data_IF_316711167516
#
_entry.id   IF_316711167516
#
_cell.length_a   1.000
_cell.length_b   1.000
_cell.length_c   1.000
_cell.angle_alpha   90.00
_cell.angle_beta   90.00
_cell.angle_gamma   90.00
#
_symmetry.space_group_name_H-M   'P 1'
#
loop_
_entity.id
_entity.type
_entity.pdbx_description
1 polymer ?
#
# COMPACT_ATOMS: atom_id res chain seq x y z
N UNK A 1 15.66 -0.22 -58.86
CA UNK A 1 14.99 -0.19 -57.52
C UNK A 1 14.01 -1.30 -57.30
N UNK A 2 13.32 -2.31 -57.69
CA UNK A 2 12.44 -3.16 -57.03
C UNK A 2 13.62 -3.92 -56.38
N UNK A 3 14.39 -4.63 -56.88
CA UNK A 3 15.44 -5.69 -55.75
C UNK A 3 15.61 -5.36 -54.47
N UNK A 4 15.92 -3.93 -53.70
CA UNK A 4 16.77 -3.46 -52.49
C UNK A 4 15.40 -3.72 -51.82
N UNK A 5 13.98 -3.66 -52.22
CA UNK A 5 12.60 -3.44 -51.71
C UNK A 5 12.38 -4.87 -51.04
N UNK A 6 12.59 -5.45 -52.10
CA UNK A 6 12.69 -7.08 -51.77
C UNK A 6 13.57 -7.99 -50.71
N UNK A 7 14.70 -7.24 -50.41
CA UNK A 7 15.70 -7.58 -49.53
C UNK A 7 14.93 -7.02 -48.29
N UNK A 8 14.56 -5.91 -48.10
CA UNK A 8 13.96 -5.15 -47.10
C UNK A 8 12.95 -5.51 -46.50
N UNK A 9 11.84 -6.82 -47.64
CA UNK A 9 10.77 -6.95 -46.89
C UNK A 9 11.03 -7.99 -46.46
N UNK A 10 12.55 -8.93 -46.76
CA UNK A 10 12.74 -10.15 -46.06
C UNK A 10 13.57 -9.84 -44.26
N UNK A 11 14.41 -9.12 -44.68
CA UNK A 11 14.78 -7.87 -43.15
C UNK A 11 13.71 -7.64 -42.51
N UNK A 12 12.48 -7.40 -42.80
CA UNK A 12 11.90 -6.80 -42.18
C UNK A 12 10.82 -8.15 -41.21
N UNK A 13 10.38 -9.21 -42.15
CA UNK A 13 9.70 -10.26 -41.81
C UNK A 13 10.32 -11.09 -40.76
N UNK A 14 12.15 -11.23 -41.14
CA UNK A 14 12.90 -11.98 -40.24
C UNK A 14 13.24 -11.18 -39.25
N UNK A 15 13.56 -9.83 -39.19
CA UNK A 15 13.48 -9.18 -38.10
C UNK A 15 12.82 -9.28 -37.25
N UNK A 16 11.04 -9.44 -37.41
CA UNK A 16 10.21 -9.15 -36.72
C UNK A 16 9.49 -10.25 -35.21
N UNK A 17 10.26 -11.36 -36.32
CA UNK A 17 10.55 -12.72 -35.34
C UNK A 17 11.20 -12.34 -34.38
N UNK A 18 12.08 -12.03 -34.45
CA UNK A 18 13.40 -11.86 -33.59
C UNK A 18 13.46 -10.26 -32.28
N UNK A 19 12.28 -9.65 -32.91
CA UNK A 19 11.70 -8.38 -32.20
C UNK A 19 10.63 -8.89 -31.39
N UNK A 20 9.59 -9.83 -31.69
CA UNK A 20 8.75 -10.39 -30.87
C UNK A 20 9.25 -11.30 -29.73
N UNK A 21 9.86 -12.09 -30.19
CA UNK A 21 10.79 -12.85 -29.07
C UNK A 21 11.79 -12.24 -28.55
N UNK A 22 12.42 -11.07 -28.33
CA UNK A 22 13.02 -9.83 -27.69
C UNK A 22 12.18 -9.27 -26.62
N UNK A 23 10.77 -9.01 -27.01
CA UNK A 23 10.01 -8.11 -26.37
C UNK A 23 9.41 -9.21 -25.22
N UNK A 24 9.30 -10.35 -25.83
CA UNK A 24 8.62 -11.52 -24.86
C UNK A 24 9.33 -11.86 -23.88
N UNK A 25 10.98 -11.77 -23.79
CA UNK A 25 12.08 -12.32 -23.01
C UNK A 25 12.01 -10.92 -21.91
N UNK A 26 11.96 -9.12 -22.12
CA UNK A 26 12.12 -8.32 -21.69
C UNK A 26 10.85 -7.97 -20.48
N UNK A 27 9.75 -8.55 -21.39
CA UNK A 27 7.98 -8.49 -20.61
C UNK A 27 8.70 -9.67 -19.67
N UNK A 28 8.57 -10.85 -19.61
CA UNK A 28 8.53 -11.97 -18.92
C UNK A 28 9.46 -11.80 -17.96
N UNK A 29 10.60 -10.99 -17.84
CA UNK A 29 12.16 -10.77 -16.86
C UNK A 29 11.28 -9.58 -16.26
N UNK A 30 10.71 -8.38 -16.71
CA UNK A 30 9.70 -7.49 -16.03
C UNK A 30 8.91 -7.93 -14.80
N UNK A 31 8.33 -8.65 -15.65
CA UNK A 31 7.24 -9.48 -15.01
C UNK A 31 7.49 -10.14 -13.56
N UNK A 32 8.54 -11.07 -13.60
CA UNK A 32 9.47 -12.16 -13.28
C UNK A 32 9.88 -10.71 -11.83
N UNK A 33 11.16 -9.57 -12.23
CA UNK A 33 11.62 -8.85 -11.47
C UNK A 33 10.66 -7.94 -10.77
N UNK A 34 9.23 -7.44 -11.32
CA UNK A 34 8.58 -6.38 -10.20
C UNK A 34 7.47 -7.41 -9.60
N UNK A 35 7.34 -8.21 -9.66
CA UNK A 35 6.66 -9.39 -8.94
C UNK A 35 7.36 -9.60 -7.81
N UNK A 36 8.93 -9.97 -7.72
CA UNK A 36 9.69 -10.20 -6.68
C UNK A 36 10.31 -9.08 -5.93
N UNK A 37 10.40 -7.86 -6.75
CA UNK A 37 10.49 -6.65 -6.54
C UNK A 37 9.39 -6.50 -5.54
N UNK A 38 8.53 -6.18 -5.89
CA UNK A 38 7.19 -5.64 -4.66
C UNK A 38 7.28 -6.73 -3.57
N UNK A 39 7.52 -8.36 -3.81
CA UNK A 39 7.24 -9.29 -2.49
C UNK A 39 8.66 -8.86 -1.61
N UNK A 40 9.28 -8.25 -2.63
CA UNK A 40 10.93 -7.84 -1.37
C UNK A 40 10.38 -6.30 -0.99
N UNK A 41 10.15 -5.15 -1.63
CA UNK A 41 10.33 -3.75 -1.63
C UNK A 41 8.72 -3.93 -0.24
N UNK A 42 7.76 -4.31 -1.11
CA UNK A 42 6.29 -4.35 -0.14
C UNK A 42 6.26 -5.78 0.24
N UNK A 43 6.65 -6.05 1.77
CA UNK A 43 6.17 -6.91 2.39
C UNK A 43 5.00 -6.33 2.74
N UNK A 44 3.51 -7.56 1.63
CA UNK A 44 2.14 -7.34 1.54
C UNK A 44 1.95 -7.18 3.45
N UNK A 45 2.81 -7.87 4.22
CA UNK A 45 2.71 -8.18 5.93
C UNK A 45 3.72 -6.84 6.23
N UNK A 46 3.70 -5.55 5.84
CA UNK A 46 4.45 -4.53 6.53
C UNK A 46 2.52 -4.20 7.08
N UNK A 47 1.83 -4.94 7.92
CA UNK A 47 1.27 -5.11 9.07
C UNK A 47 1.34 -3.90 9.74
N UNK A 48 1.12 -2.76 9.42
CA UNK A 48 1.46 -1.94 10.74
C UNK A 48 1.75 -2.01 12.30
N UNK A 49 2.74 -2.31 12.36
CA UNK A 49 3.02 -3.03 14.00
C UNK A 49 2.37 -1.59 14.50
N UNK A 50 1.30 -2.12 15.15
CA UNK A 50 0.69 -1.48 16.30
C UNK A 50 2.07 -1.22 17.15
N UNK A 51 2.81 0.15 17.31
CA UNK A 51 3.96 0.40 17.97
C UNK A 51 3.29 1.14 19.20
N UNK A 52 2.73 0.36 20.49
CA UNK A 52 2.69 0.93 21.55
C UNK A 52 3.07 1.94 21.68
N UNK A 53 2.26 2.99 22.14
CA UNK A 53 2.71 4.94 22.22
C UNK A 53 2.12 4.43 23.86
N UNK A 54 3.08 5.10 24.65
CA UNK A 54 2.84 5.32 25.92
C UNK A 54 2.54 7.02 26.08
N UNK A 55 1.48 7.35 26.45
CA UNK A 55 1.17 8.73 26.74
C UNK A 55 1.99 9.34 27.61
N UNK A 56 2.74 10.54 26.65
CA UNK A 56 3.02 11.38 27.12
C UNK A 56 3.08 11.65 28.79
N UNK A 57 1.71 12.13 28.82
CA UNK A 57 0.69 12.69 30.45
C UNK A 57 0.64 11.49 31.41
N UNK A 58 1.38 10.55 31.95
CA UNK A 58 0.86 9.61 32.91
C UNK A 58 -0.01 10.39 33.87
N UNK A 59 -0.81 11.15 34.11
CA UNK A 59 -1.73 11.30 35.08
C UNK A 59 -1.82 10.58 35.88
N UNK A 60 -1.09 10.83 37.30
CA UNK A 60 -1.07 10.12 38.42
C UNK A 60 -2.01 10.03 39.26
N UNK A 61 -3.25 9.20 39.57
CA UNK A 61 -4.16 9.42 40.18
C UNK A 61 -3.58 9.93 41.41
N UNK A 62 -3.68 11.23 41.55
CA UNK A 62 -4.16 11.84 43.23
C UNK A 62 -5.01 10.87 43.96
N UNK A 63 -4.48 10.86 45.33
CA UNK A 63 -4.76 9.73 46.04
C UNK A 63 -6.18 9.49 45.97
N UNK A 64 -7.25 10.13 45.68
CA UNK A 64 -8.45 9.92 45.26
C UNK A 64 -8.57 9.34 43.86
N UNK A 65 -8.53 8.19 43.46
CA UNK A 65 -9.18 7.66 42.43
C UNK A 65 -10.79 8.16 41.64
N UNK A 66 -11.52 8.18 42.69
CA UNK A 66 -12.88 8.46 43.14
C UNK A 66 -13.31 9.32 41.67
N UNK A 67 -12.68 10.84 42.48
CA UNK A 67 -13.34 11.29 41.64
C UNK A 67 -12.79 11.60 39.61
N UNK A 68 -11.69 11.20 39.82
CA UNK A 68 -11.21 10.83 37.93
C UNK A 68 -12.24 10.19 37.64
N UNK A 69 -11.97 9.04 38.06
CA UNK A 69 -13.36 8.09 37.40
C UNK A 69 -14.79 8.45 37.22
N UNK A 70 -15.25 9.33 37.54
CA UNK A 70 -16.37 9.71 37.68
C UNK A 70 -16.26 10.83 36.41
N UNK A 71 -15.73 12.03 36.45
CA UNK A 71 -15.48 12.93 35.04
C UNK A 71 -15.21 11.92 33.84
N UNK A 72 -14.87 11.21 33.92
CA UNK A 72 -14.11 10.33 32.73
C UNK A 72 -15.63 9.93 32.21
N UNK A 73 -16.65 9.45 33.49
CA UNK A 73 -17.51 8.64 33.04
C UNK A 73 -18.40 9.52 32.32
N UNK A 74 -19.22 10.93 33.39
CA UNK A 74 -19.83 11.97 32.51
C UNK A 74 -19.54 12.51 31.21
N UNK A 75 -17.89 12.60 31.04
CA UNK A 75 -17.88 13.05 29.41
C UNK A 75 -17.68 11.98 28.16
N UNK A 76 -17.68 10.73 28.36
CA UNK A 76 -18.41 9.41 28.30
C UNK A 76 -19.88 9.62 27.14
N UNK A 77 -20.53 9.55 28.40
CA UNK A 77 -22.09 9.91 28.39
C UNK A 77 -22.18 10.81 27.76
N UNK A 78 -21.63 12.25 28.09
CA UNK A 78 -22.06 13.18 26.83
C UNK A 78 -21.83 13.21 25.46
N UNK A 79 -20.53 12.57 25.15
CA UNK A 79 -19.99 12.49 24.01
C UNK A 79 -21.08 11.58 23.21
N UNK A 80 -21.64 10.39 23.81
CA UNK A 80 -22.43 9.24 23.08
C UNK A 80 -23.89 10.22 22.77
N UNK A 81 -24.71 11.15 23.98
CA UNK A 81 -25.58 11.61 23.68
C UNK A 81 -25.58 12.80 22.54
N UNK A 82 -24.09 13.89 22.31
CA UNK A 82 -24.25 14.48 21.33
C UNK A 82 -24.18 13.22 20.41
N UNK A 83 -23.54 12.83 20.21
CA UNK A 83 -23.39 11.78 18.78
C UNK A 83 -24.95 11.07 18.43
N UNK A 84 -25.48 10.70 18.81
CA UNK A 84 -26.96 10.47 18.99
C UNK A 84 -28.14 12.05 18.68
N UNK A 85 -27.25 12.26 18.61
CA UNK A 85 -28.52 14.41 18.80
C UNK A 85 -27.80 14.92 17.11
N UNK A 86 -27.09 14.40 16.84
CA UNK A 86 -26.57 14.86 15.75
C UNK A 86 -26.78 13.63 14.49
N UNK A 87 -27.29 12.74 15.02
CA UNK A 87 -27.77 11.46 13.81
C UNK A 87 -29.01 11.64 13.32
N UNK A 88 -30.21 12.51 14.19
CA UNK A 88 -31.38 12.57 13.87
C UNK A 88 -31.51 13.84 13.37
#
# INVERSE_FOLDING_TARGET
>A
METSLGFMAVFAVSGSVVFVVSQFHKRLLFTWTSSNLKSVLLPENAVMKKKVRFAADVVEPSGNNKEHRRRHSSKAKFNRELKMAAIV
#
